data_IF_661369498207
#
_entry.id   IF_661369498207
#
_cell.length_a   1.000
_cell.length_b   1.000
_cell.length_c   1.000
_cell.angle_alpha   90.00
_cell.angle_beta   90.00
_cell.angle_gamma   90.00
#
_symmetry.space_group_name_H-M   'P 1'
#
loop_
_entity.id
_entity.type
_entity.pdbx_description
1 polymer ?
#
# COMPACT_ATOMS: atom_id res chain seq x y z
N UNK A 1 -12.11 -40.97 -36.06
CA UNK A 1 -11.76 -41.75 -35.05
C UNK A 1 -11.28 -41.17 -34.02
N UNK A 2 -12.95 -40.57 -33.28
CA UNK A 2 -13.16 -40.46 -31.87
C UNK A 2 -12.60 -39.89 -30.77
N UNK A 3 -13.19 -38.91 -30.13
CA UNK A 3 -14.67 -38.33 -29.81
C UNK A 3 -14.54 -36.92 -28.96
N UNK A 4 -14.98 -35.89 -29.01
CA UNK A 4 -15.41 -35.05 -28.32
C UNK A 4 -16.15 -35.35 -27.04
N UNK A 5 -15.64 -34.85 -26.15
CA UNK A 5 -16.38 -35.16 -24.64
C UNK A 5 -16.17 -33.39 -23.92
N UNK A 6 -17.58 -32.47 -24.68
CA UNK A 6 -17.89 -31.52 -24.16
C UNK A 6 -18.69 -31.80 -22.43
N UNK A 7 -18.59 -31.76 -21.61
CA UNK A 7 -19.62 -31.70 -20.48
C UNK A 7 -19.59 -30.15 -20.16
N UNK A 8 -21.48 -30.19 -19.97
CA UNK A 8 -21.65 -29.24 -19.43
C UNK A 8 -22.41 -29.95 -18.38
N UNK A 9 -22.27 -28.79 -17.01
CA UNK A 9 -23.22 -29.15 -16.04
C UNK A 9 -23.22 -27.75 -15.18
N UNK A 10 -24.48 -27.68 -15.54
CA UNK A 10 -25.08 -26.01 -15.17
C UNK A 10 -25.60 -26.07 -13.81
N UNK A 11 -25.83 -24.68 -13.15
CA UNK A 11 -26.55 -24.66 -12.32
C UNK A 11 -26.74 -23.43 -11.86
N UNK A 12 -28.11 -22.74 -12.25
CA UNK A 12 -28.64 -21.41 -12.07
C UNK A 12 -29.15 -21.51 -10.64
N UNK A 13 -29.16 -20.13 -10.64
CA UNK A 13 -29.85 -19.61 -8.96
C UNK A 13 -29.67 -20.02 -7.59
N UNK A 14 -28.84 -19.50 -7.09
CA UNK A 14 -29.18 -19.40 -5.55
C UNK A 14 -29.51 -17.68 -5.25
N UNK A 15 -30.68 -17.32 -5.35
CA UNK A 15 -30.95 -16.02 -4.53
C UNK A 15 -31.95 -16.28 -3.21
N UNK A 16 -30.62 -16.01 -2.15
CA UNK A 16 -31.13 -16.09 -0.83
C UNK A 16 -30.02 -14.49 -0.28
N UNK A 17 -30.39 -14.21 -0.97
CA UNK A 17 -30.30 -12.55 0.44
C UNK A 17 -31.01 -13.00 1.50
N UNK A 18 -30.38 -14.31 1.96
CA UNK A 18 -30.58 -14.52 3.85
C UNK A 18 -29.61 -13.04 4.53
N UNK A 19 -30.29 -12.24 4.87
CA UNK A 19 -30.09 -11.09 5.74
C UNK A 19 -28.74 -11.18 6.65
N UNK A 20 -27.59 -11.03 6.00
CA UNK A 20 -26.39 -11.16 6.94
C UNK A 20 -26.59 -9.86 7.80
N UNK A 21 -26.52 -10.42 8.91
CA UNK A 21 -26.67 -8.78 10.49
C UNK A 21 -25.10 -8.60 10.02
N UNK A 22 -24.14 -9.24 9.23
CA UNK A 22 -22.74 -8.25 8.88
C UNK A 22 -23.00 -6.84 8.04
N UNK A 23 -23.13 -6.05 9.27
CA UNK A 23 -22.27 -4.48 8.92
C UNK A 23 -21.12 -5.00 7.62
N UNK A 24 -20.96 -4.65 6.36
CA UNK A 24 -20.12 -4.99 5.28
C UNK A 24 -18.89 -4.23 6.28
N UNK A 25 -17.91 -5.21 6.23
CA UNK A 25 -16.43 -4.48 6.92
C UNK A 25 -16.26 -3.71 5.38
N UNK A 26 -16.14 -2.59 6.14
CA UNK A 26 -15.65 -1.58 5.31
C UNK A 26 -15.07 -2.03 4.16
N UNK A 27 -14.72 -2.32 3.00
CA UNK A 27 -13.31 -2.76 2.04
C UNK A 27 -12.81 -1.42 2.03
N UNK A 28 -11.66 -1.76 2.64
CA UNK A 28 -10.57 -0.50 2.91
C UNK A 28 -9.62 -0.78 1.86
N UNK A 29 -10.32 0.12 0.75
CA UNK A 29 -9.02 0.44 -0.89
C UNK A 29 -8.10 0.84 -0.58
N UNK A 30 -6.95 -0.23 -0.63
CA UNK A 30 -5.68 0.26 0.20
C UNK A 30 -5.17 0.62 -1.24
N UNK A 31 -4.61 1.96 -1.41
CA UNK A 31 -3.32 2.18 -2.90
C UNK A 31 -2.31 1.96 -1.98
N UNK A 32 -1.19 1.43 -2.30
CA UNK A 32 0.11 1.53 -1.92
C UNK A 32 0.86 2.27 -2.65
N UNK A 33 1.90 3.20 -2.48
CA UNK A 33 2.89 3.82 -3.41
C UNK A 33 4.51 3.14 -2.41
N UNK A 34 4.95 2.54 -3.28
CA UNK A 34 6.58 2.05 -2.96
C UNK A 34 7.77 3.50 -2.97
N UNK A 35 8.63 3.24 -1.98
CA UNK A 35 8.97 3.88 -1.55
C UNK A 35 10.27 4.40 -2.79
N UNK A 36 10.76 3.49 -3.10
CA UNK A 36 11.75 3.58 -4.34
C UNK A 36 11.34 4.35 -5.93
N UNK A 37 9.91 4.45 -5.84
CA UNK A 37 9.67 4.80 -6.79
C UNK A 37 8.90 6.56 -6.61
N UNK A 38 9.60 7.01 -5.31
CA UNK A 38 9.35 7.83 -4.99
C UNK A 38 10.18 9.54 -5.18
N UNK A 39 10.31 10.74 -5.03
CA UNK A 39 11.56 11.54 -4.99
C UNK A 39 12.30 11.15 -3.60
N UNK A 40 13.65 11.09 -4.49
CA UNK A 40 14.39 10.98 -2.86
C UNK A 40 15.24 11.98 -2.98
N UNK A 41 15.80 12.51 -1.37
CA UNK A 41 16.36 13.57 -1.64
C UNK A 41 17.49 13.37 0.13
N UNK A 42 19.21 13.01 -0.89
CA UNK A 42 19.80 12.64 0.39
C UNK A 42 19.65 11.30 0.48
N UNK A 43 18.79 10.39 0.27
CA UNK A 43 18.38 8.70 0.60
C UNK A 43 18.86 8.18 -1.17
N UNK A 44 19.06 7.07 -0.98
CA UNK A 44 19.46 5.81 -1.94
C UNK A 44 18.53 4.89 -1.45
N UNK A 45 18.25 3.89 -2.64
CA UNK A 45 17.57 2.41 -2.71
C UNK A 45 18.52 1.78 -2.33
N UNK A 46 17.90 0.05 -1.60
CA UNK A 46 18.57 -0.57 -1.50
C UNK A 46 18.11 -1.36 -1.49
N UNK A 47 18.25 -3.30 -1.23
CA UNK A 47 17.81 -4.81 -1.38
C UNK A 47 18.74 -5.34 -0.33
N UNK A 48 19.37 -4.96 0.38
CA UNK A 48 20.26 -5.49 1.38
C UNK A 48 19.52 -6.80 2.77
N UNK A 49 18.38 -5.76 2.71
CA UNK A 49 17.56 -6.41 3.62
C UNK A 49 16.20 -6.98 3.48
N UNK A 50 15.68 -8.33 3.88
CA UNK A 50 14.71 -9.06 3.01
C UNK A 50 13.57 -8.25 3.96
N UNK A 51 11.97 -8.68 2.99
CA UNK A 51 10.87 -8.04 3.61
C UNK A 51 10.55 -6.72 3.25
N UNK A 52 10.85 -6.22 2.15
CA UNK A 52 10.15 -5.13 1.20
C UNK A 52 9.06 -5.51 -0.01
N UNK A 53 8.24 -4.47 -0.10
CA UNK A 53 7.71 -4.84 -1.26
C UNK A 53 8.01 -3.99 -2.51
N UNK A 54 7.94 -4.32 -3.66
CA UNK A 54 8.49 -3.96 -4.90
C UNK A 54 9.46 -4.00 -5.02
N UNK A 55 10.80 -3.60 -5.23
CA UNK A 55 11.73 -3.45 -5.93
C UNK A 55 13.07 -3.60 -5.01
N UNK A 56 12.68 -2.93 -3.77
CA UNK A 56 13.76 -2.41 -2.91
C UNK A 56 13.02 -1.29 -1.38
N UNK A 57 13.52 -1.30 -0.74
CA UNK A 57 13.75 0.29 0.40
C UNK A 57 14.29 0.86 0.27
N UNK A 58 14.18 2.12 0.99
CA UNK A 58 14.69 3.02 1.05
C UNK A 58 15.53 3.58 2.35
N UNK A 59 17.51 3.47 2.23
CA UNK A 59 18.26 3.82 3.28
C UNK A 59 18.85 5.04 3.31
N UNK A 60 19.58 5.38 3.87
CA UNK A 60 20.90 6.84 4.10
C UNK A 60 19.88 7.80 4.41
N UNK A 61 19.38 7.84 5.66
CA UNK A 61 18.56 9.03 6.48
C UNK A 61 19.66 9.33 7.46
N UNK A 62 20.84 9.97 6.99
CA UNK A 62 22.20 9.93 8.20
C UNK A 62 22.26 11.71 7.98
N UNK A 63 21.55 12.75 7.54
CA UNK A 63 21.73 14.03 6.91
C UNK A 63 20.27 14.71 7.71
N UNK A 64 19.63 16.01 7.91
CA UNK A 64 18.79 16.82 8.75
C UNK A 64 18.12 16.69 7.15
N UNK A 65 18.50 16.69 6.11
CA UNK A 65 17.61 17.52 4.93
C UNK A 65 17.23 16.18 4.22
N UNK A 66 17.51 14.96 4.62
CA UNK A 66 17.41 13.65 3.81
C UNK A 66 15.56 13.39 3.84
N UNK A 67 14.92 13.30 2.89
CA UNK A 67 13.94 12.51 3.03
C UNK A 67 13.40 11.90 1.57
N UNK A 68 12.13 11.23 1.76
CA UNK A 68 11.60 10.93 0.74
C UNK A 68 10.01 11.74 0.44
N UNK A 69 9.49 12.68 -0.97
CA UNK A 69 8.53 12.86 -1.34
C UNK A 69 7.81 12.13 -2.24
N UNK A 70 6.25 11.62 -1.64
CA UNK A 70 5.49 11.30 -2.32
C UNK A 70 4.08 11.76 -3.13
N UNK A 71 3.89 11.53 -4.21
CA UNK A 71 2.65 12.26 -4.77
C UNK A 71 1.80 11.85 -5.12
N UNK A 72 0.87 11.78 -4.20
CA UNK A 72 -0.15 11.05 -4.04
C UNK A 72 -1.58 12.25 -4.91
N UNK A 73 -2.15 11.25 -5.64
CA UNK A 73 -3.43 11.93 -6.20
C UNK A 73 -5.02 11.25 -5.73
N UNK A 74 -5.64 12.50 -5.28
CA UNK A 74 -7.33 11.55 -4.99
C UNK A 74 -8.04 12.45 -5.79
N UNK A 75 -9.26 12.06 -5.93
CA UNK A 75 -10.32 11.78 -6.75
C UNK A 75 -11.28 12.97 -6.29
N UNK A 76 -11.10 13.29 -5.19
CA UNK A 76 -12.26 13.66 -3.91
C UNK A 76 -11.47 14.40 -2.59
N UNK A 77 -12.09 15.12 -2.05
CA UNK A 77 -11.31 15.46 -0.69
C UNK A 77 -12.05 14.39 0.40
N UNK A 78 -11.54 13.98 0.86
CA UNK A 78 -12.11 12.50 2.31
C UNK A 78 -10.61 12.60 2.93
N UNK A 79 -10.92 11.99 4.15
CA UNK A 79 -9.95 11.72 4.98
C UNK A 79 -9.26 9.87 4.53
N UNK A 80 -7.70 10.16 4.88
CA UNK A 80 -7.44 8.59 4.20
C UNK A 80 -6.16 8.27 5.76
N UNK A 81 -6.40 7.44 5.97
CA UNK A 81 -5.16 6.50 7.14
C UNK A 81 -3.98 6.42 6.17
N UNK A 82 -3.30 7.11 6.95
CA UNK A 82 -2.15 6.92 6.06
C UNK A 82 -1.19 5.78 7.15
N UNK A 83 -0.35 4.62 6.35
CA UNK A 83 -0.03 3.83 7.24
C UNK A 83 1.57 3.50 6.32
N UNK A 84 2.73 3.70 7.20
CA UNK A 84 4.06 3.56 6.91
C UNK A 84 4.80 1.92 7.62
N UNK A 85 5.17 1.37 5.63
CA UNK A 85 6.27 0.44 6.41
C UNK A 85 7.43 1.06 5.99
N UNK A 86 8.27 0.15 7.78
CA UNK A 86 9.50 0.63 8.15
C UNK A 86 10.08 -0.19 8.61
N UNK A 87 11.91 -0.18 8.32
CA UNK A 87 13.24 -1.10 9.36
C UNK A 87 13.26 -0.74 10.41
N UNK A 88 12.86 -1.07 11.38
CA UNK A 88 13.46 -0.23 12.50
C UNK A 88 14.89 -1.20 13.29
N UNK A 89 15.73 -1.27 11.92
CA UNK A 89 16.63 -2.46 12.87
C UNK A 89 17.59 -1.54 13.68
N UNK A 90 17.84 -0.56 14.12
CA UNK A 90 18.88 0.84 14.65
C UNK A 90 18.09 0.60 15.53
N UNK A 91 16.67 0.55 16.28
CA UNK A 91 16.49 1.29 17.46
C UNK A 91 14.90 1.88 17.19
N UNK A 92 14.43 2.42 18.32
CA UNK A 92 13.49 3.64 18.00
C UNK A 92 13.92 4.87 17.40
N UNK A 93 13.23 5.40 16.57
CA UNK A 93 13.50 6.61 15.69
C UNK A 93 12.50 7.20 15.59
N UNK A 94 12.23 8.81 15.26
CA UNK A 94 11.26 9.40 14.67
C UNK A 94 11.23 9.79 13.76
N UNK A 95 10.31 10.34 12.47
CA UNK A 95 10.09 10.44 11.71
C UNK A 95 9.28 12.13 11.55
N UNK A 96 9.18 12.98 10.86
CA UNK A 96 7.88 14.45 10.61
C UNK A 96 8.00 13.87 9.42
N UNK A 97 6.37 13.92 9.38
CA UNK A 97 5.52 13.58 8.55
C UNK A 97 4.62 14.85 8.01
N UNK A 98 5.11 15.70 6.69
CA UNK A 98 4.59 16.57 6.30
C UNK A 98 3.46 16.08 5.34
N UNK A 99 2.41 16.72 5.03
CA UNK A 99 1.49 17.17 4.05
C UNK A 99 0.89 18.68 3.00
N UNK A 100 1.40 18.12 1.89
CA UNK A 100 1.49 19.65 0.94
C UNK A 100 1.83 20.79 1.82
N UNK A 101 2.89 20.60 2.02
CA UNK A 101 4.11 21.42 2.69
C UNK A 101 3.80 21.78 4.31
N UNK A 102 2.32 21.07 4.72
CA UNK A 102 1.84 21.86 5.88
C UNK A 102 2.31 20.87 7.35
N UNK A 103 2.80 21.97 8.27
CA UNK A 103 3.64 20.84 9.25
C UNK A 103 2.16 19.39 10.18
N UNK A 104 1.98 18.67 10.16
CA UNK A 104 0.81 18.04 11.02
C UNK A 104 0.93 18.43 12.30
N UNK A 105 0.35 18.82 13.13
CA UNK A 105 0.09 19.09 14.02
C UNK A 105 0.09 17.94 15.42
#
# INVERSE_FOLDING_TARGET
MTLIRSFLLGLTAATAAVGSPFKPLRTRNVTTYEAEDAELSGTTVDTAVEGYTGTGYITGFDESPDSITFTVSSDSLQLYDLSITYGGIYGEEYTTVMLNDGSGS
#
